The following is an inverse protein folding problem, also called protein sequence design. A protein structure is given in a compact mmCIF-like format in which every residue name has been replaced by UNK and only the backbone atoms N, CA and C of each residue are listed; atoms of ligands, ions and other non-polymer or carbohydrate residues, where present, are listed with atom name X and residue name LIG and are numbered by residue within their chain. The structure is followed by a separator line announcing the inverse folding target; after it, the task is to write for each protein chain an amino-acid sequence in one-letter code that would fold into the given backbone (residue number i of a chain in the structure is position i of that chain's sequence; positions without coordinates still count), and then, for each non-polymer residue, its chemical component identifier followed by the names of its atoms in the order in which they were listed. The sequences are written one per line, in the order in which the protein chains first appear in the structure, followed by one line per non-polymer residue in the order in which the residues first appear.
data_IF_549241343953
#
_entry.id   IF_549241343953
#
_cell.length_a   1.000
_cell.length_b   1.000
_cell.length_c   1.000
_cell.angle_alpha   90.00
_cell.angle_beta   90.00
_cell.angle_gamma   90.00
#
_symmetry.space_group_name_H-M   'P 1'
#
loop_
_entity.id
_entity.type
_entity.pdbx_description
1 polymer ?
#
# COMPACT_ATOMS: atom_id res chain seq x y z
N UNK A 1 -2.92 -7.00 -19.26
CA UNK A 1 -3.73 -6.37 -17.85
C UNK A 1 -3.56 -7.97 -17.33
N UNK A 2 -2.66 -7.90 -15.61
CA UNK A 2 -2.30 -8.87 -14.77
C UNK A 2 -3.13 -8.56 -13.26
N UNK A 3 -3.70 -9.50 -12.61
CA UNK A 3 -4.78 -9.05 -11.35
C UNK A 3 -4.03 -10.02 -10.80
N UNK A 4 -3.52 -9.93 -9.56
CA UNK A 4 -2.52 -10.52 -8.39
C UNK A 4 -3.41 -10.10 -7.26
N UNK A 5 -3.92 -11.50 -6.57
CA UNK A 5 -4.78 -10.78 -5.20
C UNK A 5 -3.65 -12.19 -4.20
N UNK A 6 -3.53 -11.33 -3.39
CA UNK A 6 -3.07 -12.29 -1.37
C UNK A 6 -3.57 -11.99 -0.26
N UNK A 7 -3.46 -13.00 0.23
CA UNK A 7 -3.78 -13.26 1.38
C UNK A 7 -3.16 -13.37 2.25
N UNK A 8 -3.43 -13.05 3.56
CA UNK A 8 -2.45 -12.92 5.15
C UNK A 8 -3.05 -13.10 6.15
N UNK A 9 -2.65 -13.44 7.11
CA UNK A 9 -3.52 -13.69 8.72
C UNK A 9 -2.22 -12.92 9.12
N UNK A 10 -2.93 -11.49 10.07
CA UNK A 10 -2.40 -11.31 10.91
C UNK A 10 -2.64 -12.19 12.39
N UNK A 11 -2.19 -12.30 12.96
CA UNK A 11 -2.55 -12.98 14.36
C UNK A 11 -2.63 -11.94 15.66
N UNK A 12 -3.49 -10.75 15.53
CA UNK A 12 -3.51 -9.57 15.93
C UNK A 12 -4.93 -9.43 15.63
N UNK A 13 -5.61 -8.77 16.60
CA UNK A 13 -7.25 -8.14 16.56
C UNK A 13 -7.01 -7.54 15.95
N UNK A 14 -8.46 -7.00 15.24
CA UNK A 14 -8.50 -5.97 14.19
C UNK A 14 -8.27 -4.21 14.19
N UNK A 15 -8.58 -4.62 15.72
CA UNK A 15 -7.99 -3.05 15.79
C UNK A 15 -6.92 -2.69 16.07
N UNK A 16 -6.30 -3.45 16.40
CA UNK A 16 -4.56 -3.43 16.47
C UNK A 16 -3.99 -3.20 15.08
N UNK A 17 -4.50 -4.09 14.19
CA UNK A 17 -3.89 -4.32 12.59
C UNK A 17 -4.33 -2.91 11.81
N UNK A 18 -5.66 -2.44 12.39
CA UNK A 18 -6.15 -1.51 11.74
C UNK A 18 -5.20 -0.18 12.09
N UNK A 19 -4.63 0.34 13.35
CA UNK A 19 -4.28 1.51 14.02
C UNK A 19 -2.91 0.91 13.35
N UNK A 20 -2.14 0.02 13.75
CA UNK A 20 -0.85 -0.01 12.74
C UNK A 20 -0.90 -0.24 11.46
N UNK A 21 -1.49 -0.30 10.71
CA UNK A 21 -1.79 0.13 8.97
C UNK A 21 -1.85 1.61 9.24
N UNK A 22 -2.68 2.59 9.92
CA UNK A 22 -2.46 3.90 9.80
C UNK A 22 -1.39 4.59 9.95
N UNK A 23 -0.20 3.94 11.17
CA UNK A 23 0.94 4.39 11.37
C UNK A 23 1.93 3.63 11.12
N UNK A 24 2.10 3.06 9.59
CA UNK A 24 2.48 2.12 8.93
C UNK A 24 3.61 3.13 7.95
N UNK A 25 3.11 4.59 7.91
CA UNK A 25 4.03 5.80 7.32
C UNK A 25 4.65 6.91 8.18
N UNK A 26 4.34 6.42 9.28
CA UNK A 26 4.41 7.94 10.50
C UNK A 26 5.87 7.30 11.70
N UNK A 27 5.53 5.48 11.62
CA UNK A 27 6.56 5.15 12.67
C UNK A 27 8.07 4.83 12.02
N UNK A 28 8.74 5.54 13.51
CA UNK A 28 10.27 6.09 12.25
C UNK A 28 11.08 4.68 11.80
N UNK A 29 10.98 3.59 12.38
CA UNK A 29 11.71 2.48 11.34
C UNK A 29 11.08 2.29 10.41
N UNK A 30 9.88 2.58 10.42
CA UNK A 30 9.28 2.12 8.69
C UNK A 30 10.27 2.91 7.57
N UNK A 31 10.39 3.46 8.06
CA UNK A 31 11.11 4.42 6.95
C UNK A 31 12.40 3.60 6.01
N UNK A 32 12.98 2.97 6.86
CA UNK A 32 14.22 1.82 6.42
C UNK A 32 13.61 0.39 5.27
N UNK A 33 12.51 -0.20 5.86
CA UNK A 33 11.95 -1.06 5.28
C UNK A 33 11.37 -0.33 4.12
N UNK A 34 10.28 0.72 4.28
CA UNK A 34 9.91 1.74 3.21
C UNK A 34 10.48 2.48 2.40
N UNK A 35 11.69 1.96 2.63
CA UNK A 35 12.49 3.18 1.45
C UNK A 35 12.44 3.70 0.30
N UNK A 36 11.39 2.94 -0.61
CA UNK A 36 10.89 3.29 -1.96
C UNK A 36 9.61 4.45 -1.60
N UNK A 37 9.29 4.58 -0.40
CA UNK A 37 7.97 5.51 -0.18
C UNK A 37 8.95 6.69 -0.12
N UNK A 38 9.02 8.11 -0.76
CA UNK A 38 9.62 9.15 -0.77
C UNK A 38 8.91 9.95 0.55
N UNK A 39 7.42 9.88 0.11
CA UNK A 39 6.47 11.31 1.14
C UNK A 39 5.21 10.41 1.08
N UNK A 40 4.80 10.98 2.43
CA UNK A 40 3.48 10.67 2.61
C UNK A 40 2.35 12.11 3.66
N UNK A 41 1.07 12.52 2.84
CA UNK A 41 0.42 13.45 3.35
C UNK A 41 -0.78 12.69 3.70
N UNK A 42 -1.69 13.30 4.58
CA UNK A 42 -3.29 13.23 4.69
C UNK A 42 -3.46 13.97 4.27
N UNK A 43 -4.69 13.86 2.97
CA UNK A 43 -5.38 15.00 2.26
C UNK A 43 -6.47 15.71 3.29
N UNK A 44 -7.22 14.38 3.24
CA UNK A 44 -8.54 14.28 4.30
C UNK A 44 -8.38 13.26 5.33
N UNK A 45 -9.38 13.41 6.36
CA UNK A 45 -9.90 12.32 7.41
C UNK A 45 -10.91 13.46 7.59
N UNK A 46 -12.17 12.21 7.77
CA UNK A 46 -13.38 12.40 8.50
C UNK A 46 -14.20 11.87 9.01
N UNK A 47 -14.72 12.21 10.23
CA UNK A 47 -15.53 11.10 10.42
C UNK A 47 -17.13 11.31 10.17
N UNK A 48 -17.40 10.88 9.38
CA UNK A 48 -19.13 10.71 8.71
C UNK A 48 -20.09 10.18 10.10
N UNK A 49 -20.42 11.65 10.41
CA UNK A 49 -21.58 11.54 11.81
C UNK A 49 -22.89 10.69 11.68
N UNK A 50 -23.30 10.20 10.33
CA UNK A 50 -24.96 9.53 10.44
C UNK A 50 -23.83 8.14 10.60
N UNK A 51 -23.02 7.94 9.80
CA UNK A 51 -22.47 6.28 9.89
C UNK A 51 -21.58 5.77 10.16
N UNK A 52 -20.69 6.86 11.14
CA UNK A 52 -20.31 6.94 12.15
C UNK A 52 -18.63 6.18 11.51
N UNK A 53 -18.61 6.05 10.13
CA UNK A 53 -17.53 5.80 8.99
C UNK A 53 -15.80 6.65 9.11
N UNK A 54 -15.03 6.62 9.14
CA UNK A 54 -14.09 7.36 9.01
C UNK A 54 -13.30 7.42 7.47
N UNK A 55 -13.63 8.33 7.12
CA UNK A 55 -12.61 8.14 5.48
C UNK A 55 -11.74 8.87 5.42
N UNK A 56 -10.76 8.54 4.74
CA UNK A 56 -9.56 9.98 4.63
C UNK A 56 -9.03 9.36 3.55
N UNK A 57 -8.22 9.84 2.99
CA UNK A 57 -7.21 10.30 2.16
C UNK A 57 -5.59 10.75 2.10
N UNK A 58 -5.12 9.79 1.78
CA UNK A 58 -3.48 10.05 1.36
C UNK A 58 -2.52 10.49 0.54
N UNK A 59 -1.84 11.24 -0.01
CA UNK A 59 -1.11 11.10 -1.16
C UNK A 59 0.66 10.50 -0.78
N UNK A 60 0.61 9.54 -1.93
CA UNK A 60 1.71 8.58 -1.04
C UNK A 60 2.99 8.93 -2.39
N UNK A 61 4.13 9.50 -2.38
CA UNK A 61 4.87 9.75 -3.60
C UNK A 61 6.10 8.29 -3.39
N UNK A 62 6.07 7.83 -4.59
CA UNK A 62 6.86 6.40 -4.13
C UNK A 62 8.25 6.89 -5.43
N UNK A 63 9.39 6.45 -4.88
CA UNK A 63 10.49 6.58 -5.95
C UNK A 63 10.42 4.98 -6.82
N UNK A 64 9.91 5.00 -8.02
CA UNK A 64 9.90 3.72 -8.94
C UNK A 64 11.35 3.24 -8.85
N UNK A 65 11.56 2.18 -8.97
CA UNK A 65 12.30 1.39 -9.67
C UNK A 65 13.34 1.87 -10.93
N UNK A 66 13.91 1.59 -11.31
CA UNK A 66 14.56 1.79 -12.72
C UNK A 66 13.80 1.37 -13.93
N UNK A 67 13.13 2.11 -14.74
CA UNK A 67 11.84 1.42 -15.48
C UNK A 67 12.80 1.10 -16.82
N UNK A 68 11.74 -0.10 -17.41
CA UNK A 68 12.37 -0.59 -18.36
C UNK A 68 12.37 0.46 -19.71
N UNK A 69 13.64 0.46 -20.45
CA UNK A 69 13.88 1.58 -21.75
C UNK A 69 12.71 1.79 -21.99
N UNK A 70 12.03 1.25 -22.92
CA UNK A 70 10.90 1.50 -24.08
C UNK A 70 10.06 1.86 -22.85
N UNK A 71 9.90 1.82 -21.91
CA UNK A 71 8.70 3.35 -21.01
C UNK A 71 9.11 4.43 -20.59
N UNK A 72 10.80 4.45 -20.37
CA UNK A 72 12.18 5.67 -20.09
C UNK A 72 11.87 6.67 -21.65
N UNK A 73 11.69 6.19 -22.95
CA UNK A 73 11.46 6.87 -24.08
C UNK A 73 10.44 7.65 -24.04
N UNK A 74 9.60 6.85 -23.12
CA UNK A 74 8.07 7.56 -23.63
C UNK A 74 7.87 8.65 -22.46
N UNK A 75 8.64 8.71 -21.75
CA UNK A 75 8.36 9.61 -20.51
C UNK A 75 9.17 11.04 -20.73
N UNK A 76 8.16 12.18 -20.86
CA UNK A 76 9.08 13.70 -20.86
C UNK A 76 10.17 13.65 -19.95
N UNK A 77 10.98 14.48 -20.41
CA UNK A 77 12.49 14.41 -20.32
C UNK A 77 12.78 15.02 -18.69
N UNK A 78 11.76 16.10 -18.23
CA UNK A 78 11.35 16.28 -16.90
C UNK A 78 11.59 15.31 -16.00
N UNK A 79 10.52 14.47 -16.26
CA UNK A 79 9.86 13.36 -15.19
C UNK A 79 11.44 12.07 -14.87
N UNK A 80 12.46 11.97 -16.22
CA UNK A 80 13.72 11.30 -16.50
C UNK A 80 14.87 11.24 -14.84
N UNK A 81 14.42 11.05 -13.96
CA UNK A 81 16.03 10.90 -13.16
C UNK A 81 17.21 10.42 -13.75
N UNK A 82 18.13 11.04 -13.49
CA UNK A 82 19.60 10.78 -14.49
C UNK A 82 20.07 8.94 -14.50
N UNK A 83 19.35 8.50 -13.17
CA UNK A 83 19.95 6.86 -12.64
C UNK A 83 18.01 6.36 -13.48
N UNK A 84 17.07 6.88 -14.24
CA UNK A 84 16.22 6.13 -15.14
C UNK A 84 15.55 5.60 -13.99
N UNK A 85 14.95 6.47 -12.97
CA UNK A 85 14.04 6.11 -12.22
C UNK A 85 12.92 7.46 -11.86
N UNK A 86 11.43 7.49 -11.55
CA UNK A 86 10.81 8.42 -11.56
C UNK A 86 10.07 8.27 -10.53
N UNK A 87 9.35 9.22 -9.88
CA UNK A 87 8.60 9.64 -8.57
C UNK A 87 7.04 9.30 -9.35
N UNK A 88 6.59 8.65 -8.81
CA UNK A 88 5.27 7.92 -8.67
C UNK A 88 4.51 8.84 -7.55
N UNK A 89 3.06 9.56 -7.98
CA UNK A 89 2.11 9.97 -7.06
C UNK A 89 1.05 8.95 -7.20
N UNK A 90 1.11 8.60 -5.68
CA UNK A 90 -0.37 7.50 -5.71
C UNK A 90 -1.36 8.49 -5.20
N UNK A 91 -2.86 8.08 -5.27
CA UNK A 91 -3.89 8.13 -3.95
C UNK A 91 -3.86 7.58 -3.43
N UNK A 92 -4.12 7.10 -2.13
CA UNK A 92 -5.12 6.28 -1.04
C UNK A 92 -5.83 6.87 -0.62
N UNK A 93 -7.12 6.19 -1.04
CA UNK A 93 -8.46 6.31 -0.09
C UNK A 93 -9.01 4.90 0.82
N UNK A 94 -8.90 5.48 2.46
CA UNK A 94 -9.90 4.31 3.18
C UNK A 94 -10.81 4.70 4.08
N UNK A 95 -11.20 3.82 4.16
CA UNK A 95 -12.59 3.67 4.90
C UNK A 95 -12.81 2.52 5.85
N UNK A 96 -12.62 3.40 6.82
CA UNK A 96 -12.88 2.06 8.24
C UNK A 96 -14.38 2.36 9.14
N UNK A 97 -14.73 1.08 8.98
CA UNK A 97 -16.34 1.49 10.08
C UNK A 97 -16.16 0.21 11.08
N UNK A 98 -15.86 0.97 12.31
CA UNK A 98 -15.50 0.56 13.41
C UNK A 98 -16.44 -0.25 13.85
N UNK A 99 -18.41 0.13 13.78
CA UNK A 99 -18.82 -0.82 14.04
C UNK A 99 -19.30 -2.30 13.42
N UNK A 100 -18.54 -2.15 12.25
CA UNK A 100 -18.33 -3.66 11.58
C UNK A 100 -17.50 -4.45 11.73
N UNK A 101 -16.73 -3.93 12.29
CA UNK A 101 -14.78 -4.25 12.25
C UNK A 101 -14.37 -4.24 10.67
N UNK A 102 -14.36 -2.92 10.35
CA UNK A 102 -14.16 -3.48 8.62
C UNK A 102 -13.35 -2.05 7.91
N UNK A 103 -11.77 -2.44 7.52
CA UNK A 103 -11.31 -1.32 6.98
C UNK A 103 -11.01 -2.04 5.20
N UNK A 104 -11.65 -0.68 4.25
CA UNK A 104 -10.93 -1.02 3.28
C UNK A 104 -10.01 0.29 2.89
N UNK A 105 -8.99 0.15 1.72
CA UNK A 105 -8.04 0.64 1.60
C UNK A 105 -8.07 0.45 -0.16
N UNK A 106 -7.75 1.90 -1.11
CA UNK A 106 -7.68 1.63 -2.52
C UNK A 106 -7.04 2.74 -2.73
N UNK A 107 -5.40 2.00 -3.24
CA UNK A 107 -4.64 2.80 -3.77
C UNK A 107 -4.54 2.99 -4.99
N UNK A 108 -4.34 4.16 -5.92
CA UNK A 108 -4.07 4.43 -7.54
C UNK A 108 -3.32 5.37 -7.67
N UNK A 109 -2.02 4.39 -8.83
CA UNK A 109 -1.37 6.05 -9.18
C UNK A 109 -1.69 6.64 -9.84
N UNK A 110 -1.75 8.32 -9.87
CA UNK A 110 -2.43 9.56 -10.28
C UNK A 110 -1.50 9.93 -11.89
N UNK A 111 -0.07 9.96 -11.34
CA UNK A 111 0.89 10.17 -11.90
C UNK A 111 1.21 8.90 -13.00
N UNK A 112 2.15 9.44 -14.01
CA UNK A 112 2.50 7.88 -15.07
C UNK A 112 1.22 7.06 -15.26
N UNK A 113 -0.02 7.44 -15.63
CA UNK A 113 -1.07 6.36 -15.60
C UNK A 113 -1.41 6.26 -17.24
N UNK A 114 -0.74 7.20 -18.24
CA UNK A 114 -0.55 7.27 -19.50
C UNK A 114 0.97 5.83 -20.06
N UNK A 115 1.02 5.37 -19.28
CA UNK A 115 2.46 4.15 -19.02
C UNK A 115 1.97 3.65 -18.54
N UNK A 116 1.60 3.42 -17.08
CA UNK A 116 1.43 1.77 -16.11
C UNK A 116 0.23 2.50 -15.58
N UNK A 117 -0.93 1.75 -15.31
CA UNK A 117 -2.00 1.98 -14.19
C UNK A 117 -1.88 0.43 -13.29
N UNK A 118 -1.83 1.15 -11.71
CA UNK A 118 -1.52 0.43 -10.64
C UNK A 118 -2.99 0.82 -9.95
N UNK A 119 -3.58 -0.30 -9.34
CA UNK A 119 -4.92 -0.05 -8.63
C UNK A 119 -4.55 -1.15 -7.22
N UNK A 120 -4.55 -0.69 -6.75
CA UNK A 120 -4.82 -1.93 -5.28
C UNK A 120 -5.85 -1.80 -4.46
N UNK A 121 -6.42 -2.71 -4.05
CA UNK A 121 -7.72 -2.92 -3.18
C UNK A 121 -7.18 -3.48 -1.87
N UNK A 122 -7.21 -3.38 -0.91
CA UNK A 122 -6.81 -3.75 0.66
C UNK A 122 -7.83 -4.20 1.34
N UNK A 123 -8.30 -5.11 1.97
CA UNK A 123 -9.53 -5.35 2.84
C UNK A 123 -8.84 -5.66 3.97
N UNK A 124 -8.89 -5.05 5.32
CA UNK A 124 -9.05 -5.87 6.46
C UNK A 124 -10.44 -6.56 7.52
N UNK A 125 -10.50 -7.19 7.83
CA UNK A 125 -11.71 -7.84 8.78
C UNK A 125 -11.13 -8.75 9.32
N UNK A 126 -11.89 -9.25 10.82
CA UNK A 126 -11.71 -10.50 11.88
C UNK A 126 -11.52 -11.71 11.02
N UNK A 127 -11.06 -11.96 11.45
CA UNK A 127 -10.76 -13.69 10.73
C UNK A 127 -11.93 -14.43 11.00
N UNK A 128 -11.99 -15.14 10.13
CA UNK A 128 -13.54 -16.13 10.24
C UNK A 128 -13.67 -17.10 11.13
N UNK A 129 -12.67 -17.96 11.70
CA UNK A 129 -12.54 -19.05 13.19
C UNK A 129 -12.14 -18.10 14.31
N UNK A 130 -11.48 -17.22 14.37
CA UNK A 130 -10.88 -16.14 15.59
C UNK A 130 -10.93 -14.99 15.27
N UNK A 131 -12.35 -14.45 15.40
CA UNK A 131 -12.49 -13.27 15.17
C UNK A 131 -12.50 -11.89 16.47
N UNK A 132 -11.89 -12.27 16.92
CA UNK A 132 -11.34 -11.49 18.30
C UNK A 132 -9.99 -11.27 18.39
N UNK A 133 -9.65 -12.27 17.76
CA UNK A 133 -7.61 -12.23 18.24
C UNK A 133 -7.10 -12.26 16.63
N UNK A 134 -7.73 -12.61 15.65
CA UNK A 134 -7.09 -12.39 14.05
C UNK A 134 -7.76 -11.04 13.44
N UNK A 135 -6.94 -11.15 12.45
CA UNK A 135 -7.61 -10.25 11.38
C UNK A 135 -6.66 -11.00 10.02
N UNK A 136 -8.06 -11.27 8.95
CA UNK A 136 -7.85 -11.31 7.32
C UNK A 136 -7.70 -10.15 7.02
N UNK A 137 -6.23 -10.44 6.39
CA UNK A 137 -5.94 -9.11 5.21
C UNK A 137 -6.19 -9.70 3.65
N UNK A 138 -6.47 -8.98 2.98
CA UNK A 138 -6.87 -9.67 1.42
C UNK A 138 -6.30 -7.99 0.60
N UNK A 139 -5.83 -8.18 -0.45
CA UNK A 139 -5.40 -7.76 -0.86
C UNK A 139 -5.15 -7.68 -2.87
N UNK A 140 -5.76 -7.16 -3.30
CA UNK A 140 -5.93 -7.47 -5.01
C UNK A 140 -4.93 -5.88 -5.42
N UNK A 141 -4.24 -6.58 -6.57
CA UNK A 141 -3.27 -5.12 -7.21
C UNK A 141 -3.53 -6.05 -8.65
N UNK A 142 -4.23 -4.48 -9.61
CA UNK A 142 -4.21 -4.87 -10.99
C UNK A 142 -3.31 -3.98 -11.76
N UNK A 143 -2.98 -4.19 -12.81
CA UNK A 143 -1.60 -3.25 -13.38
C UNK A 143 -1.87 -3.50 -14.44
N UNK A 144 -2.09 -2.44 -15.32
CA UNK A 144 -2.36 -2.34 -16.36
C UNK A 144 -1.29 -1.37 -17.31
N UNK A 145 -0.40 -2.09 -18.40
CA UNK A 145 0.28 -1.34 -19.41
C UNK A 145 -0.64 -0.71 -20.79
N UNK A 146 -0.08 0.78 -20.85
CA UNK A 146 -1.59 0.90 -22.06
C UNK A 146 -0.66 1.32 -23.54
N UNK A 147 1.03 1.86 -23.55
CA UNK A 147 1.82 1.86 -24.66
C UNK A 147 1.83 0.53 -25.61
N UNK A 148 2.25 -0.39 -24.73
CA UNK A 148 2.18 -1.36 -25.53
C UNK A 148 0.99 -2.65 -25.59
N UNK A 149 -0.10 -2.17 -25.14
CA UNK A 149 -1.20 -2.87 -25.39
C UNK A 149 -0.93 -3.65 -27.15
N UNK A 150 -0.69 -2.65 -28.05
CA UNK A 150 -0.68 -3.29 -29.05
C UNK A 150 1.02 -4.48 -29.49
N UNK A 151 1.51 -4.42 -28.11
CA UNK A 151 2.66 -5.37 -28.56
C UNK A 151 2.60 -6.12 -26.99
N UNK A 152 1.70 -7.53 -27.54
CA UNK A 152 0.91 -8.05 -26.21
C UNK A 152 2.03 -8.57 -25.63
N UNK A 153 2.78 -9.36 -26.16
CA UNK A 153 4.06 -9.97 -25.47
C UNK A 153 5.46 -9.39 -24.68
N UNK A 154 5.05 -7.69 -24.89
CA UNK A 154 6.15 -6.88 -24.50
C UNK A 154 5.44 -5.99 -23.54
N UNK A 155 4.43 -6.09 -23.65
CA UNK A 155 3.08 -5.31 -22.60
C UNK A 155 3.11 -6.24 -21.00
N UNK A 156 3.27 -7.77 -21.56
CA UNK A 156 3.02 -8.53 -20.84
C UNK A 156 4.31 -8.73 -19.56
N UNK A 157 5.67 -8.79 -20.70
CA UNK A 157 6.61 -9.15 -19.94
C UNK A 157 7.03 -8.01 -18.74
N UNK A 158 6.27 -6.58 -19.40
CA UNK A 158 6.70 -5.62 -18.59
C UNK A 158 6.09 -5.36 -17.55
N UNK A 159 4.89 -5.79 -17.51
CA UNK A 159 3.63 -5.96 -16.63
C UNK A 159 3.75 -6.74 -15.21
N UNK A 160 4.26 -7.93 -15.81
CA UNK A 160 4.80 -9.02 -14.86
C UNK A 160 6.12 -8.46 -14.17
N UNK A 161 7.30 -7.66 -14.66
CA UNK A 161 8.02 -7.33 -13.70
C UNK A 161 7.52 -6.38 -13.09
N UNK A 162 6.56 -5.39 -13.53
CA UNK A 162 6.33 -4.47 -12.54
C UNK A 162 5.30 -4.77 -11.34
N UNK A 163 4.27 -5.78 -11.32
CA UNK A 163 4.07 -6.77 -10.94
C UNK A 163 4.87 -7.49 -9.53
N UNK A 164 6.08 -8.27 -9.75
CA UNK A 164 6.99 -8.75 -9.02
C UNK A 164 7.62 -7.77 -7.89
N UNK A 165 7.49 -6.58 -8.28
CA UNK A 165 8.05 -5.61 -7.49
C UNK A 165 6.88 -5.31 -6.30
N UNK A 166 5.59 -4.74 -7.41
CA UNK A 166 4.74 -4.25 -6.79
C UNK A 166 4.48 -5.46 -5.33
N UNK A 167 4.43 -7.43 -5.72
CA UNK A 167 4.17 -7.84 -4.63
C UNK A 167 5.38 -8.08 -3.25
N UNK A 168 6.50 -7.61 -3.83
CA UNK A 168 7.71 -7.62 -2.91
C UNK A 168 7.77 -6.17 -2.00
N UNK A 169 7.26 -4.91 -2.34
CA UNK A 169 6.80 -4.17 -1.51
C UNK A 169 5.96 -3.76 -0.81
N UNK A 170 4.69 -4.90 -1.32
CA UNK A 170 3.67 -4.96 -0.43
C UNK A 170 4.08 -6.01 0.42
N UNK A 171 4.91 -7.27 0.71
CA UNK A 171 5.75 -7.84 1.36
C UNK A 171 5.90 -7.04 2.50
N UNK A 172 6.83 -6.06 2.21
CA UNK A 172 7.53 -5.62 3.11
C UNK A 172 6.74 -4.17 3.77
N UNK A 173 5.61 -4.13 3.42
CA UNK A 173 4.25 -3.49 3.79
C UNK A 173 3.70 -4.18 5.13
N UNK A 174 3.70 -5.28 4.61
CA UNK A 174 2.95 -6.41 6.09
C UNK A 174 3.69 -6.35 7.10
N UNK A 175 5.19 -6.69 6.83
CA UNK A 175 6.17 -6.70 7.69
C UNK A 175 5.67 -5.58 8.87
N UNK A 176 5.78 -4.44 7.92
CA UNK A 176 5.87 -3.04 9.23
C UNK A 176 4.56 -2.83 9.71
N UNK A 177 3.66 -3.30 9.04
CA UNK A 177 2.18 -3.58 9.93
C UNK A 177 2.02 -4.61 11.31
N UNK A 178 3.03 -6.05 10.99
CA UNK A 178 3.09 -6.70 11.41
C UNK A 178 4.01 -6.43 13.40
N UNK A 179 4.73 -5.86 12.44
CA UNK A 179 6.40 -5.45 13.16
C UNK A 179 5.32 -4.26 14.50
N UNK A 180 4.67 -3.04 13.97
CA UNK A 180 3.52 -2.11 14.74
C UNK A 180 2.79 -2.91 15.26
N UNK A 181 2.06 -3.69 15.18
CA UNK A 181 1.49 -4.49 16.26
C UNK A 181 2.13 -5.26 17.26
N UNK A 182 3.38 -6.02 16.90
CA UNK A 182 4.15 -6.05 17.86
C UNK A 182 4.45 -4.79 19.65
N UNK A 183 4.62 -4.03 18.53
CA UNK A 183 4.84 -3.05 19.44
C UNK A 183 3.98 -2.09 20.21
N UNK A 184 2.45 -2.38 19.56
CA UNK A 184 1.19 -1.77 20.34
C UNK A 184 0.91 -2.58 21.13
N UNK A 185 0.62 -3.86 21.18
CA UNK A 185 0.81 -5.15 22.20
C UNK A 185 1.71 -5.22 23.65
N UNK A 186 2.89 -4.85 23.30
CA UNK A 186 3.97 -4.42 24.35
C UNK A 186 3.41 -3.08 25.12
N UNK A 187 3.37 -2.28 24.44
CA UNK A 187 2.86 -0.81 24.92
C UNK A 187 1.51 -0.98 25.69
N UNK A 188 0.54 -1.81 24.86
CA UNK A 188 -0.83 -2.21 26.42
C UNK A 188 -0.90 -3.08 27.24
N UNK A 189 0.58 -3.95 27.14
CA UNK A 189 0.83 -4.65 28.07
C UNK A 189 1.57 -4.31 29.70
N UNK A 190 2.31 -3.24 29.19
CA UNK A 190 2.90 -2.42 30.41
C UNK A 190 4.43 -3.03 29.98
N UNK A 191 5.27 -3.64 29.09
CA UNK A 191 6.60 -4.05 28.61
C UNK A 191 7.20 -2.99 27.89
N UNK A 192 6.94 -1.85 27.69
CA UNK A 192 7.58 -1.40 27.01
C UNK A 192 9.46 -1.12 27.37
N UNK A 193 10.17 -1.67 26.46
CA UNK A 193 11.73 -1.19 26.65
C UNK A 193 12.00 0.14 26.11
N UNK A 194 12.02 0.66 26.93
CA UNK A 194 13.26 2.54 27.09
C UNK A 194 13.53 2.65 25.64
N UNK A 195 13.30 3.25 25.28
CA UNK A 195 13.86 4.03 24.18
C UNK A 195 15.31 4.41 24.22
N UNK A 196 16.48 4.08 23.75
CA UNK A 196 17.59 4.41 23.49
C UNK A 196 17.91 5.15 22.21
#
# INVERSE_FOLDING_TARGET
MVVYTQEHVYRHPWDRVTAAAWRKFTDPDSRTVLSHVADVHTLHRRLDPDTGRLHAARSITVRTPRLPFILRRLLPSATASPNGSAFCHCVESSLVDAKHRAMDVVVRNVSLRGLIEVEERASYRPHPYCPDEWTQFRQETTIRCRPLAALAAVAEKVETRCAEKFLQNSAKGREVVERICWYLEAESTGAAPSAV
#
